data_IF_135463974585
#
_entry.id   IF_135463974585
#
_cell.length_a   1.000
_cell.length_b   1.000
_cell.length_c   1.000
_cell.angle_alpha   90.00
_cell.angle_beta   90.00
_cell.angle_gamma   90.00
#
_symmetry.space_group_name_H-M   'P 1'
#
loop_
_entity.id
_entity.type
_entity.pdbx_description
1 polymer ?
#
# COMPACT_ATOMS: atom_id res chain seq x y z
N UNK A 1 3.93 -1.27 21.79
CA UNK A 1 4.96 -1.30 20.78
C UNK A 1 5.39 -2.77 20.17
N UNK A 2 4.96 -2.76 18.99
CA UNK A 2 5.29 -4.82 18.95
C UNK A 2 6.11 -5.03 17.84
N UNK A 3 7.15 -5.30 18.92
CA UNK A 3 8.43 -6.08 18.34
C UNK A 3 7.98 -7.04 17.29
N UNK A 4 9.00 -7.04 16.37
CA UNK A 4 8.94 -8.42 15.57
C UNK A 4 10.52 -8.68 15.01
N UNK A 5 10.52 -9.99 14.87
CA UNK A 5 11.59 -11.12 14.86
C UNK A 5 11.86 -11.54 13.74
N UNK A 6 13.00 -11.44 12.99
CA UNK A 6 13.35 -11.94 11.68
C UNK A 6 15.29 -12.87 11.76
N UNK A 7 14.94 -14.16 12.01
CA UNK A 7 16.64 -14.62 11.39
C UNK A 7 17.46 -14.53 12.49
N UNK A 8 17.13 -14.52 13.71
CA UNK A 8 17.87 -13.72 14.98
C UNK A 8 18.94 -12.66 15.24
N UNK A 9 18.16 -11.77 14.55
CA UNK A 9 18.28 -10.41 14.77
C UNK A 9 17.43 -9.40 14.56
N UNK A 10 17.86 -8.21 15.06
CA UNK A 10 16.67 -7.35 16.19
C UNK A 10 16.67 -6.13 15.25
N UNK A 11 15.50 -5.39 14.63
CA UNK A 11 15.26 -4.14 14.10
C UNK A 11 13.99 -3.76 14.38
N UNK A 12 13.68 -2.30 14.74
CA UNK A 12 12.66 -1.25 15.32
C UNK A 12 11.16 -2.13 14.45
N UNK A 13 10.27 -2.05 14.83
CA UNK A 13 9.26 -2.24 14.32
C UNK A 13 9.07 -1.96 12.83
N UNK A 14 8.82 -0.59 12.41
CA UNK A 14 8.54 0.21 11.45
C UNK A 14 9.68 0.40 10.39
N UNK A 15 10.86 -0.71 10.64
CA UNK A 15 11.93 0.25 10.14
C UNK A 15 12.86 -1.19 8.87
N UNK A 16 12.57 -2.01 9.08
CA UNK A 16 13.27 -2.81 7.78
C UNK A 16 13.02 -2.97 6.77
N UNK A 17 11.80 -3.16 6.17
CA UNK A 17 11.21 -2.91 4.67
C UNK A 17 11.46 -1.65 3.72
N UNK A 18 11.27 -0.15 5.02
CA UNK A 18 11.62 0.95 5.10
C UNK A 18 12.62 1.60 4.68
N UNK A 19 13.65 0.99 5.26
CA UNK A 19 15.03 1.19 5.25
C UNK A 19 15.82 0.61 3.89
N UNK A 20 14.76 -0.76 3.81
CA UNK A 20 15.82 -1.45 2.36
C UNK A 20 15.28 -0.53 1.02
N UNK A 21 14.00 -0.14 1.29
CA UNK A 21 13.58 0.84 0.35
C UNK A 21 14.05 2.08 -0.19
N UNK A 22 14.72 2.75 1.38
CA UNK A 22 15.44 3.70 1.32
C UNK A 22 16.76 3.37 1.06
N UNK A 23 17.64 2.60 1.23
CA UNK A 23 18.98 2.27 0.70
C UNK A 23 19.05 1.34 -0.70
N UNK A 24 17.96 0.95 -1.29
CA UNK A 24 17.98 0.66 -2.56
C UNK A 24 17.74 1.62 -3.74
N UNK A 25 17.09 3.00 -2.78
CA UNK A 25 17.06 4.25 -3.67
C UNK A 25 15.98 4.14 -5.01
N UNK A 26 14.79 3.59 -5.22
CA UNK A 26 14.90 3.19 -6.13
C UNK A 26 12.92 3.56 -6.33
N UNK A 27 12.33 3.24 -5.15
CA UNK A 27 11.18 3.40 -4.51
C UNK A 27 11.11 4.67 -3.93
N UNK A 28 9.70 5.52 -4.59
CA UNK A 28 8.95 6.48 -3.81
C UNK A 28 8.14 6.21 -2.89
N UNK A 29 8.29 6.88 -1.50
CA UNK A 29 6.57 6.94 -0.82
C UNK A 29 6.16 7.85 -1.14
N UNK A 30 4.86 7.92 -1.55
CA UNK A 30 3.71 8.74 -1.30
C UNK A 30 2.42 8.79 -0.16
N UNK A 31 2.21 9.56 -0.07
CA UNK A 31 1.04 9.93 1.06
C UNK A 31 0.35 11.30 1.14
N UNK A 32 -1.17 11.10 1.00
CA UNK A 32 -1.95 11.57 1.24
C UNK A 32 -1.48 13.72 0.77
N UNK A 33 -0.89 14.29 1.85
CA UNK A 33 -0.90 15.43 1.85
C UNK A 33 -0.01 15.63 0.91
N UNK A 34 1.29 15.04 0.57
CA UNK A 34 2.31 15.39 -1.05
C UNK A 34 1.59 15.43 -1.77
N UNK A 35 0.79 14.34 -1.90
CA UNK A 35 0.01 14.02 -3.49
C UNK A 35 -1.26 15.22 -3.91
N UNK A 36 -1.89 15.46 -2.57
CA UNK A 36 -3.09 16.49 -2.80
C UNK A 36 -2.16 17.99 -3.03
N UNK A 37 -0.92 18.41 -2.68
CA UNK A 37 -0.25 19.62 -2.98
C UNK A 37 0.17 19.41 -4.82
N UNK A 38 0.44 18.31 -5.17
CA UNK A 38 0.67 18.03 -6.70
C UNK A 38 -0.58 18.07 -7.87
N UNK A 39 -0.99 16.87 -7.57
CA UNK A 39 -2.30 16.51 -8.27
C UNK A 39 -3.83 17.19 -7.74
N UNK A 40 -4.05 18.05 -6.32
CA UNK A 40 -5.13 18.48 -5.98
C UNK A 40 -6.06 17.21 -5.19
N UNK A 41 -6.80 17.11 -4.85
CA UNK A 41 -8.15 16.52 -4.33
C UNK A 41 -8.72 15.92 -5.21
N UNK A 42 -8.94 15.13 -6.25
CA UNK A 42 -9.85 13.96 -7.20
C UNK A 42 -10.64 13.19 -6.45
N UNK A 43 -11.79 13.55 -6.30
CA UNK A 43 -12.96 12.59 -5.74
C UNK A 43 -11.96 11.20 -7.24
N UNK A 44 -12.91 9.93 -6.55
CA UNK A 44 -12.93 9.43 -7.48
C UNK A 44 -13.67 7.89 -6.70
N UNK A 45 -14.76 6.96 -7.52
CA UNK A 45 -15.58 5.77 -7.28
C UNK A 45 -14.70 4.73 -7.91
N UNK A 46 -14.01 3.72 -7.27
CA UNK A 46 -13.48 2.24 -7.56
C UNK A 46 -13.89 1.13 -6.67
N UNK A 47 -13.72 -0.40 -7.03
CA UNK A 47 -14.29 -1.61 -6.37
C UNK A 47 -12.92 -1.72 -5.59
N UNK A 48 -13.19 -2.25 -4.70
CA UNK A 48 -11.98 -3.11 -4.08
C UNK A 48 -12.64 -4.88 -3.58
N UNK A 49 -12.12 -5.96 -3.45
CA UNK A 49 -12.19 -6.89 -3.48
C UNK A 49 -11.71 -7.75 -2.51
N UNK A 50 -12.56 -8.44 -1.27
CA UNK A 50 -11.62 -9.10 -0.21
C UNK A 50 -12.82 -10.21 0.10
N UNK A 51 -12.39 -10.77 1.27
CA UNK A 51 -13.25 -12.17 1.78
C UNK A 51 -13.79 -11.61 2.88
N UNK A 52 -14.65 -12.28 3.44
CA UNK A 52 -15.36 -12.33 4.35
C UNK A 52 -14.53 -12.73 6.02
N UNK A 53 -13.53 -13.19 5.63
CA UNK A 53 -12.80 -12.91 6.87
C UNK A 53 -12.00 -12.27 6.99
N UNK A 54 -11.72 -11.10 6.25
CA UNK A 54 -10.46 -9.53 6.18
C UNK A 54 -11.36 -8.57 6.22
N UNK A 55 -12.84 -8.47 6.35
CA UNK A 55 -13.18 -6.99 6.60
C UNK A 55 -13.44 -6.40 7.49
N UNK A 56 -12.30 -6.69 8.77
CA UNK A 56 -11.42 -6.21 9.75
C UNK A 56 -9.99 -5.02 9.10
N UNK A 57 -9.81 -5.93 8.04
CA UNK A 57 -8.81 -4.79 7.20
C UNK A 57 -9.93 -3.66 6.54
N UNK A 58 -10.84 -3.95 5.66
CA UNK A 58 -11.51 -2.86 5.20
C UNK A 58 -11.92 -1.85 6.53
N UNK A 59 -12.36 -2.29 7.70
CA UNK A 59 -12.55 -1.07 8.51
C UNK A 59 -11.67 -0.64 8.91
N UNK A 60 -10.58 -0.74 8.89
CA UNK A 60 -9.67 -0.20 9.18
C UNK A 60 -9.05 0.94 8.76
N UNK A 61 -9.59 0.80 7.20
CA UNK A 61 -8.68 1.90 6.17
C UNK A 61 -10.01 2.65 5.82
N UNK A 62 -11.22 2.36 5.85
CA UNK A 62 -12.35 3.05 5.94
C UNK A 62 -12.25 4.52 6.23
N UNK A 63 -12.30 5.92 5.79
CA UNK A 63 -12.56 7.49 6.65
C UNK A 63 -11.01 7.56 6.96
N UNK A 64 -9.72 6.63 6.90
CA UNK A 64 -8.10 7.40 7.03
C UNK A 64 -8.02 7.29 6.11
N UNK A 65 -6.32 8.13 6.76
CA UNK A 65 -5.39 8.23 5.20
C UNK A 65 -4.60 7.48 4.56
N UNK A 66 -4.89 6.27 5.35
CA UNK A 66 -4.10 5.07 4.85
C UNK A 66 -4.90 4.60 3.24
N UNK A 67 -4.04 4.26 2.43
CA UNK A 67 -4.54 3.70 1.34
C UNK A 67 -5.09 2.28 0.91
N UNK A 68 -5.66 1.99 0.34
CA UNK A 68 -6.44 0.54 -0.38
C UNK A 68 -6.22 1.04 -2.31
N UNK A 69 -5.97 -0.54 -2.05
CA UNK A 69 -5.55 -0.81 -3.57
C UNK A 69 -6.86 -1.29 -3.86
N UNK A 70 -7.47 -0.96 -5.12
CA UNK A 70 -8.92 -0.84 -5.35
C UNK A 70 -8.24 -0.71 -7.05
N UNK A 71 -9.77 -1.06 -8.05
CA UNK A 71 -9.33 -1.31 -9.56
C UNK A 71 -10.98 -0.67 -10.22
N UNK A 72 -10.93 -0.10 -11.73
CA UNK A 72 -12.50 0.13 -11.94
C UNK A 72 -11.79 -0.45 -13.79
N UNK A 73 -10.84 -1.37 -13.74
CA UNK A 73 -10.55 -1.96 -14.76
C UNK A 73 -10.21 -3.51 -14.55
N UNK A 74 -10.54 -4.82 -15.38
CA UNK A 74 -10.26 -5.68 -14.98
C UNK A 74 -10.39 -6.72 -16.44
N UNK A 75 -9.52 -7.95 -16.84
CA UNK A 75 -9.81 -8.40 -17.87
C UNK A 75 -10.75 -9.08 -17.48
N UNK A 76 -11.50 -9.33 -19.15
CA UNK A 76 -12.77 -10.56 -18.52
C UNK A 76 -13.00 -11.63 -18.37
N UNK A 77 -11.32 -12.07 -18.34
CA UNK A 77 -10.75 -14.04 -17.92
C UNK A 77 -10.45 -13.63 -16.74
N UNK A 78 -9.95 -12.60 -15.89
CA UNK A 78 -9.57 -12.31 -14.70
C UNK A 78 -10.31 -12.58 -13.73
N UNK A 79 -9.66 -13.28 -12.68
CA UNK A 79 -10.21 -13.45 -11.17
C UNK A 79 -11.20 -12.40 -10.50
N UNK A 80 -10.95 -11.08 -10.76
CA UNK A 80 -11.74 -9.81 -10.44
C UNK A 80 -12.98 -9.54 -11.08
N UNK A 81 -13.04 -10.27 -12.14
CA UNK A 81 -13.90 -10.55 -13.25
C UNK A 81 -15.29 -11.74 -12.73
N UNK A 82 -14.86 -12.77 -11.81
CA UNK A 82 -15.42 -13.72 -11.34
C UNK A 82 -15.51 -12.80 -9.45
N UNK A 83 -15.16 -12.02 -9.11
CA UNK A 83 -15.33 -11.66 -7.67
C UNK A 83 -14.66 -11.82 -6.68
N UNK A 84 -13.44 -12.75 -6.96
CA UNK A 84 -12.22 -12.90 -6.57
C UNK A 84 -10.50 -11.90 -6.45
N UNK A 85 -10.16 -12.09 -5.21
CA UNK A 85 -9.21 -11.26 -5.48
C UNK A 85 -8.13 -11.98 -6.44
N UNK A 86 -7.09 -11.17 -6.63
CA UNK A 86 -6.00 -11.44 -7.27
C UNK A 86 -4.90 -12.28 -7.18
N UNK A 87 -4.86 -12.18 -5.77
CA UNK A 87 -3.73 -13.16 -5.27
C UNK A 87 -4.48 -13.73 -3.93
N UNK A 88 -5.48 -13.53 -3.58
CA UNK A 88 -6.63 -14.10 -2.30
C UNK A 88 -7.51 -14.61 -3.17
N UNK A 89 -8.64 -15.80 -1.79
CA UNK A 89 -9.87 -15.90 -2.82
C UNK A 89 -10.51 -14.59 -2.72
N UNK A 90 -11.60 -14.42 -3.07
CA UNK A 90 -12.81 -13.18 -2.83
C UNK A 90 -14.14 -13.76 -2.50
N UNK A 91 -15.08 -12.55 -2.76
CA UNK A 91 -16.44 -12.83 -2.44
C UNK A 91 -17.31 -11.38 -1.89
N UNK A 92 -16.33 -10.81 -1.16
CA UNK A 92 -16.90 -9.61 -0.90
C UNK A 92 -16.47 -8.17 -2.18
N UNK A 93 -16.95 -7.67 -2.51
CA UNK A 93 -16.80 -6.52 -3.51
C UNK A 93 -17.51 -4.96 -3.12
N UNK A 94 -16.85 -4.06 -2.59
CA UNK A 94 -17.00 -3.24 -2.63
C UNK A 94 -16.82 -1.82 -3.87
N UNK A 95 -17.83 -1.15 -3.58
CA UNK A 95 -17.75 -0.04 -4.50
C UNK A 95 -18.04 1.20 -3.42
N UNK A 96 -16.58 1.62 -3.78
CA UNK A 96 -16.20 2.82 -3.04
C UNK A 96 -15.86 3.82 -3.75
N UNK A 97 -16.38 5.43 -2.73
CA UNK A 97 -15.88 6.36 -2.82
C UNK A 97 -14.55 7.25 -1.98
N UNK A 98 -13.72 7.68 -2.85
CA UNK A 98 -12.52 8.24 -2.00
C UNK A 98 -12.04 9.22 -2.55
N UNK A 99 -10.64 9.38 -2.48
CA UNK A 99 -10.02 10.54 -2.84
C UNK A 99 -8.81 9.77 -3.93
N UNK A 100 -8.59 10.33 -4.82
CA UNK A 100 -6.99 9.73 -5.31
C UNK A 100 -5.76 9.93 -4.83
N UNK A 101 -5.04 8.65 -4.30
CA UNK A 101 -3.51 8.38 -3.89
C UNK A 101 -2.72 8.50 -5.71
N UNK A 102 -3.17 7.66 -6.06
CA UNK A 102 -2.57 7.34 -7.17
C UNK A 102 -2.92 5.95 -8.18
N UNK A 103 -2.92 6.35 -9.75
CA UNK A 103 -3.63 5.61 -10.52
C UNK A 103 -2.58 5.05 -12.02
N UNK A 104 -2.54 3.63 -12.15
CA UNK A 104 -2.42 3.48 -13.34
C UNK A 104 -3.03 2.32 -13.82
N UNK A 105 -2.64 1.83 -15.18
CA UNK A 105 -3.18 1.30 -16.60
C UNK A 105 -3.00 -0.15 -16.11
N UNK A 106 -1.69 -0.66 -15.12
CA UNK A 106 -1.58 -2.30 -14.81
C UNK A 106 -1.27 -1.93 -13.34
N UNK A 107 -1.02 -3.25 -12.93
CA UNK A 107 -0.48 -3.32 -11.03
C UNK A 107 0.84 -2.29 -11.24
N UNK A 108 0.71 -1.51 -10.06
CA UNK A 108 2.22 -0.71 -9.45
C UNK A 108 3.26 -1.41 -8.86
N UNK A 109 2.60 -2.50 -8.21
CA UNK A 109 3.68 -3.47 -7.00
C UNK A 109 3.52 -2.33 -6.53
N UNK A 110 2.80 -1.74 -5.44
CA UNK A 110 2.41 -0.48 -4.79
C UNK A 110 2.41 -0.94 -3.31
N UNK A 111 3.45 -0.78 -2.29
CA UNK A 111 3.32 -1.39 -0.98
C UNK A 111 3.06 -0.52 -0.05
N UNK A 112 2.48 -0.51 1.16
CA UNK A 112 2.48 0.16 2.65
C UNK A 112 3.20 -0.09 3.31
N UNK A 113 4.09 1.24 3.69
CA UNK A 113 4.86 1.45 4.79
C UNK A 113 3.74 0.88 6.22
N UNK A 114 4.26 0.86 7.26
CA UNK A 114 3.66 1.07 8.95
C UNK A 114 2.89 2.21 9.20
N UNK A 115 3.37 3.18 8.37
CA UNK A 115 2.70 4.38 9.03
C UNK A 115 1.57 4.78 7.50
N UNK A 116 1.62 3.85 6.52
CA UNK A 116 0.83 4.19 5.49
C UNK A 116 0.77 5.01 4.13
N UNK A 117 1.91 4.97 4.29
CA UNK A 117 2.64 5.57 3.08
C UNK A 117 2.95 4.29 1.99
N UNK A 118 2.60 4.74 0.95
CA UNK A 118 2.91 3.76 -0.29
C UNK A 118 3.97 3.85 -0.74
N UNK A 119 5.04 2.89 -1.13
CA UNK A 119 6.17 2.98 -1.66
C UNK A 119 6.02 2.02 -3.20
N UNK A 120 6.38 2.96 -4.20
CA UNK A 120 6.31 3.12 -5.67
C UNK A 120 7.44 3.13 -6.41
N UNK A 121 7.77 2.63 -7.54
CA UNK A 121 8.86 2.56 -8.17
C UNK A 121 9.24 3.74 -8.95
N UNK A 122 10.38 4.26 -8.73
CA UNK A 122 11.12 4.98 -9.68
C UNK A 122 10.77 5.79 -11.20
N UNK A 123 10.74 4.51 -11.58
CA UNK A 123 9.91 3.81 -13.07
C UNK A 123 8.68 4.46 -13.65
N UNK A 124 7.83 3.66 -11.89
CA UNK A 124 6.42 4.02 -12.27
C UNK A 124 5.89 5.83 -12.41
N UNK A 125 6.83 6.65 -11.41
CA UNK A 125 6.34 7.85 -11.13
C UNK A 125 6.95 8.69 -11.99
N UNK A 126 8.30 8.76 -12.74
CA UNK A 126 8.86 9.69 -13.22
C UNK A 126 9.04 8.78 -14.62
N UNK A 127 8.52 7.74 -14.86
CA UNK A 127 8.47 7.19 -16.29
C UNK A 127 9.97 6.43 -16.62
N UNK A 128 10.57 6.10 -17.79
CA UNK A 128 11.56 5.53 -18.83
C UNK A 128 12.66 6.24 -18.29
N UNK A 129 12.33 7.57 -18.95
CA UNK A 129 13.71 8.51 -18.70
C UNK A 129 14.04 8.99 -17.78
N UNK A 130 13.23 9.07 -16.37
CA UNK A 130 13.77 9.25 -15.48
C UNK A 130 13.67 7.96 -14.31
N UNK A 131 13.71 7.37 -14.48
CA UNK A 131 13.26 6.06 -13.92
C UNK A 131 15.07 6.41 -12.42
N UNK A 132 15.75 6.66 -12.98
CA UNK A 132 17.52 7.01 -12.18
C UNK A 132 17.54 8.12 -11.61
N UNK A 133 16.22 8.68 -11.53
CA UNK A 133 15.96 9.95 -11.07
C UNK A 133 16.20 10.38 -9.52
N UNK A 134 15.59 9.41 -8.81
CA UNK A 134 15.94 9.36 -7.33
C UNK A 134 17.26 8.41 -7.19
N UNK A 135 17.40 7.93 -7.25
CA UNK A 135 18.90 6.93 -7.24
C UNK A 135 20.20 8.03 -7.22
N UNK A 136 19.78 8.81 -8.79
CA UNK A 136 21.23 9.58 -8.51
C UNK A 136 21.46 11.19 -7.46
N UNK A 137 19.91 11.21 -7.36
CA UNK A 137 19.78 12.79 -6.24
C UNK A 137 20.01 12.44 -5.19
N UNK A 138 19.68 11.04 -4.51
CA UNK A 138 20.31 10.32 -3.37
C UNK A 138 21.81 10.60 -3.04
N UNK A 139 22.51 9.84 -4.36
CA UNK A 139 23.71 9.94 -4.37
C UNK A 139 24.18 11.28 -4.09
N UNK A 140 23.94 11.97 -5.19
CA UNK A 140 24.55 13.41 -5.14
C UNK A 140 24.32 13.92 -3.72
N UNK A 141 23.38 13.70 -2.49
CA UNK A 141 22.80 13.98 -1.29
C UNK A 141 23.88 13.07 -0.32
N UNK A 142 24.62 12.19 -1.30
CA UNK A 142 25.06 11.02 0.21
C UNK A 142 24.59 10.47 1.06
N UNK A 143 23.08 10.38 0.64
CA UNK A 143 21.89 9.65 1.71
C UNK A 143 22.88 8.17 1.35
N UNK A 144 22.97 7.19 2.17
CA UNK A 144 23.29 6.25 2.73
C UNK A 144 23.02 5.07 1.55
N UNK A 145 23.48 4.55 0.97
CA UNK A 145 22.93 2.91 0.06
C UNK A 145 23.13 1.53 1.01
N UNK A 146 22.80 0.73 0.61
CA UNK A 146 23.18 -0.58 1.12
C UNK A 146 24.79 -0.97 1.38
N UNK A 147 25.54 -0.36 0.92
CA UNK A 147 26.98 -0.64 0.92
C UNK A 147 27.41 0.56 2.26
N UNK A 148 27.20 1.57 2.23
CA UNK A 148 27.32 2.69 3.21
C UNK A 148 26.57 2.13 4.32
N UNK A 149 25.25 1.65 4.45
CA UNK A 149 24.47 1.22 5.44
C UNK A 149 25.64 0.27 5.91
N UNK A 150 25.62 -1.21 5.09
CA UNK A 150 26.28 -2.11 5.50
C UNK A 150 28.28 -1.68 6.83
N UNK A 151 28.60 -0.85 6.07
CA UNK A 151 30.00 -0.59 6.61
C UNK A 151 29.53 -0.01 7.84
N UNK A 152 28.97 0.99 7.83
CA UNK A 152 28.55 1.55 9.22
C UNK A 152 27.78 0.91 10.14
N UNK A 153 27.21 -0.37 9.53
CA UNK A 153 26.36 -1.24 11.11
C UNK A 153 27.85 -1.95 11.02
N UNK A 154 28.74 -2.52 10.43
CA UNK A 154 29.77 -3.41 10.75
C UNK A 154 31.08 -2.46 12.02
N UNK A 155 31.04 -1.40 11.28
CA UNK A 155 31.75 0.17 12.36
C UNK A 155 31.06 0.02 13.58
N UNK A 156 29.81 -0.11 13.24
CA UNK A 156 28.96 0.66 14.79
C UNK A 156 29.08 -1.05 16.17
N UNK A 157 29.04 -2.42 15.45
CA UNK A 157 29.44 -3.66 16.08
C UNK A 157 30.83 -3.74 16.46
N UNK A 158 31.65 -3.52 15.63
CA UNK A 158 32.35 -3.82 15.81
C UNK A 158 32.98 -2.53 17.16
N UNK A 159 33.13 -1.20 17.17
CA UNK A 159 33.21 -0.27 18.10
C UNK A 159 32.74 -0.73 19.29
N UNK A 160 31.51 -1.48 19.58
CA UNK A 160 30.44 -1.71 20.48
C UNK A 160 31.02 -2.90 21.25
N UNK A 161 31.61 -3.73 20.45
CA UNK A 161 32.48 -5.09 21.14
C UNK A 161 33.72 -4.90 21.58
N UNK A 162 34.26 -3.52 20.95
CA UNK A 162 35.87 -3.17 21.98
C UNK A 162 35.29 -2.45 23.26
N UNK A 163 34.13 -1.93 23.06
CA UNK A 163 33.80 -1.04 24.61
C UNK A 163 33.11 -1.71 25.61
N UNK A 164 32.56 -2.56 25.34
CA UNK A 164 31.81 -3.39 25.99
C UNK A 164 32.51 -5.46 26.41
N UNK A 165 33.33 -5.45 25.57
CA UNK A 165 34.18 -7.14 25.98
C UNK A 165 33.30 -8.09 25.26
N UNK A 166 34.08 -9.06 24.88
CA UNK A 166 33.06 -10.38 24.72
C UNK A 166 32.78 -11.28 25.87
N UNK A 167 32.70 -10.90 26.39
CA UNK A 167 31.49 -11.71 27.51
C UNK A 167 29.75 -12.07 27.40
N UNK A 168 29.44 -12.79 27.92
CA UNK A 168 27.80 -13.11 28.21
C UNK A 168 27.63 -12.23 28.41
N UNK A 169 27.94 -12.02 29.99
CA UNK A 169 27.22 -10.74 30.49
C UNK A 169 26.90 -9.38 29.83
N UNK A 170 27.51 -9.06 29.15
CA UNK A 170 27.89 -7.63 28.58
C UNK A 170 26.77 -7.79 27.31
N UNK A 171 26.81 -8.66 27.02
CA UNK A 171 26.45 -9.15 25.41
C UNK A 171 24.44 -7.67 25.53
N UNK A 172 23.85 -7.97 26.95
CA UNK A 172 22.76 -6.97 26.56
C UNK A 172 22.76 -5.76 26.45
N UNK A 173 23.95 -5.75 27.49
CA UNK A 173 24.45 -4.04 26.84
C UNK A 173 25.49 -3.58 25.76
N UNK A 174 25.84 -4.27 25.24
CA UNK A 174 26.00 -4.51 23.51
C UNK A 174 25.19 -4.41 22.72
N UNK A 175 24.45 -5.16 22.61
CA UNK A 175 23.02 -5.56 22.05
C UNK A 175 22.18 -4.03 22.27
N UNK A 176 22.08 -3.33 23.10
CA UNK A 176 20.79 -2.60 23.48
C UNK A 176 21.57 -1.43 22.86
N UNK A 177 23.13 -0.79 23.21
CA UNK A 177 23.46 0.25 22.52
C UNK A 177 23.51 0.48 20.90
N UNK A 178 24.38 -1.10 20.28
CA UNK A 178 24.31 -1.26 19.01
C UNK A 178 22.75 -0.95 18.52
N UNK A 179 21.52 -1.09 18.96
CA UNK A 179 20.25 -1.30 18.39
C UNK A 179 20.53 0.52 18.42
N UNK A 180 20.30 1.31 19.86
CA UNK A 180 20.39 2.71 19.68
C UNK A 180 20.97 3.44 18.75
N UNK A 181 22.14 3.31 18.28
CA UNK A 181 22.92 4.17 17.33
C UNK A 181 22.26 3.66 16.33
N UNK A 182 21.79 2.54 15.78
CA UNK A 182 21.56 1.98 14.62
C UNK A 182 20.13 2.66 14.46
N UNK A 183 18.95 2.61 15.02
CA UNK A 183 17.98 3.55 15.04
C UNK A 183 17.98 4.77 14.86
N UNK A 184 18.91 5.70 15.51
CA UNK A 184 18.90 7.07 15.48
C UNK A 184 19.61 6.69 13.78
N UNK A 185 20.42 6.33 13.31
CA UNK A 185 21.40 6.56 12.05
C UNK A 185 19.57 6.21 11.23
N UNK A 186 19.51 5.00 11.40
CA UNK A 186 18.36 4.99 10.37
C UNK A 186 17.01 5.63 10.06
N UNK A 187 16.82 6.40 11.39
CA UNK A 187 15.47 7.47 11.53
C UNK A 187 16.18 8.38 10.66
N UNK A 188 17.71 8.78 10.86
CA UNK A 188 18.11 10.77 9.56
C UNK A 188 17.97 9.75 8.42
N UNK A 189 18.34 8.57 8.48
CA UNK A 189 18.48 8.33 6.52
C UNK A 189 16.97 8.16 5.99
N UNK A 190 16.45 7.31 6.50
CA UNK A 190 14.70 7.29 6.24
C UNK A 190 14.11 9.15 6.32
N UNK A 191 14.28 9.81 7.19
CA UNK A 191 13.61 11.68 6.99
C UNK A 191 14.41 11.84 5.85
N UNK A 192 15.76 12.31 5.25
CA UNK A 192 16.45 12.84 4.07
C UNK A 192 16.00 12.16 2.95
N UNK A 193 15.82 10.91 2.93
CA UNK A 193 15.29 10.01 1.92
C UNK A 193 13.73 10.43 1.16
N UNK A 194 12.98 10.63 2.12
CA UNK A 194 11.40 11.12 2.46
C UNK A 194 11.33 12.45 2.13
N UNK A 195 12.17 13.69 2.75
CA UNK A 195 12.38 14.60 2.23
C UNK A 195 12.96 14.94 0.82
N UNK A 196 13.89 14.20 0.30
CA UNK A 196 14.81 14.31 -0.97
C UNK A 196 13.08 13.90 -1.98
N UNK A 197 12.82 13.12 -1.67
CA UNK A 197 12.07 12.35 -2.88
C UNK A 197 10.51 12.92 -2.69
N UNK A 198 10.17 13.65 -1.57
CA UNK A 198 8.93 15.11 -1.95
C UNK A 198 9.50 15.95 -2.12
N UNK A 199 10.78 16.53 -2.11
CA UNK A 199 11.07 17.74 -3.17
C UNK A 199 11.09 17.04 -4.76
N UNK A 200 11.69 16.47 -4.76
CA UNK A 200 11.84 15.45 -6.15
C UNK A 200 10.10 15.99 -7.11
N UNK A 201 9.11 15.07 -6.16
CA UNK A 201 7.50 14.36 -6.54
C UNK A 201 6.86 16.14 -6.29
N UNK A 202 7.60 17.13 -6.03
CA UNK A 202 7.09 18.96 -6.41
C UNK A 202 7.80 19.48 -7.21
N UNK A 203 9.18 19.04 -7.51
CA UNK A 203 9.68 19.80 -8.95
C UNK A 203 9.21 19.42 -10.23
N UNK A 204 9.23 18.01 -9.98
CA UNK A 204 8.51 17.18 -11.02
C UNK A 204 6.89 16.56 -11.39
N UNK A 205 6.33 17.44 -11.14
CA UNK A 205 4.61 17.54 -10.50
C UNK A 205 4.01 17.27 -11.77
N UNK A 206 4.37 17.55 -13.38
CA UNK A 206 4.26 17.69 -14.52
C UNK A 206 3.87 16.10 -14.59
N UNK A 207 4.90 15.72 -14.43
CA UNK A 207 5.41 14.74 -15.04
C UNK A 207 4.59 13.03 -13.96
N UNK A 208 4.64 13.79 -12.75
CA UNK A 208 3.67 12.65 -11.56
C UNK A 208 2.42 12.59 -12.05
N UNK A 209 1.77 14.08 -12.05
CA UNK A 209 0.28 13.86 -12.67
C UNK A 209 0.25 13.16 -14.23
N UNK A 210 1.10 13.43 -15.00
CA UNK A 210 0.80 12.81 -16.35
C UNK A 210 1.04 11.37 -16.43
N UNK A 211 1.91 10.74 -15.33
CA UNK A 211 2.09 8.84 -15.31
C UNK A 211 1.22 8.37 -14.06
N UNK A 212 1.17 9.08 -12.77
CA UNK A 212 0.28 8.31 -11.86
C UNK A 212 -1.19 8.95 -11.22
N UNK A 213 -1.61 10.11 -12.03
CA UNK A 213 -2.93 10.70 -11.76
C UNK A 213 -4.38 10.41 -12.83
N UNK A 214 -3.29 10.82 -14.14
CA UNK A 214 -3.94 10.58 -15.39
C UNK A 214 -4.42 9.74 -15.76
N UNK A 215 -6.06 9.48 -16.30
CA UNK A 215 -6.43 8.34 -16.67
C UNK A 215 -5.72 7.46 -17.63
N UNK A 216 -5.44 6.14 -17.57
CA UNK A 216 -5.39 6.09 -18.84
C UNK A 216 -6.23 5.72 -19.94
N UNK A 217 -6.20 5.46 -21.17
CA UNK A 217 -6.70 5.51 -22.56
C UNK A 217 -6.72 3.60 -22.56
N UNK A 218 -5.40 3.00 -22.15
CA UNK A 218 -5.40 1.73 -22.90
C UNK A 218 -5.93 0.78 -21.63
N UNK A 219 -6.54 -0.23 -22.20
CA UNK A 219 -7.17 -1.39 -21.20
C UNK A 219 -6.05 -2.30 -20.17
N UNK A 220 -6.88 -2.84 -19.42
CA UNK A 220 -5.22 -3.90 -18.77
C UNK A 220 -6.05 -5.86 -19.21
N UNK A 221 -5.46 -6.39 -19.82
CA UNK A 221 -5.57 -7.94 -19.52
C UNK A 221 -5.88 -8.42 -18.14
N UNK A 222 -5.33 -7.67 -17.17
CA UNK A 222 -5.03 -8.22 -16.06
C UNK A 222 -5.99 -7.19 -14.81
N UNK A 223 -5.56 -6.40 -14.97
CA UNK A 223 -6.31 -4.84 -13.91
C UNK A 223 -5.36 -3.94 -14.00
N UNK A 224 -6.67 -2.69 -13.95
CA UNK A 224 -5.91 -1.24 -13.17
C UNK A 224 -5.53 -1.12 -12.03
N UNK A 225 -4.22 -0.48 -11.05
CA UNK A 225 -4.56 -0.12 -10.57
C UNK A 225 -4.61 0.88 -9.84
N UNK A 226 -5.51 1.58 -8.79
CA UNK A 226 -5.84 2.65 -8.50
C UNK A 226 -5.96 2.86 -6.70
N UNK A 227 -4.66 3.46 -6.48
CA UNK A 227 -5.29 3.98 -4.60
C UNK A 227 -5.82 4.92 -4.25
N UNK A 228 -6.46 4.90 -3.56
CA UNK A 228 -7.66 5.77 -3.33
C UNK A 228 -7.22 5.54 -1.70
N UNK A 229 -7.47 6.72 -0.96
CA UNK A 229 -8.08 7.37 0.72
C UNK A 229 -9.22 8.05 0.67
N UNK A 230 -9.23 7.82 2.56
CA UNK A 230 -10.46 8.52 2.86
C UNK A 230 -11.46 7.27 2.59
N UNK A 231 -11.84 6.42 2.33
CA UNK A 231 -12.63 5.80 1.57
C UNK A 231 -13.71 5.75 2.19
N UNK A 232 -15.14 5.76 1.54
CA UNK A 232 -16.35 5.67 2.15
C UNK A 232 -17.38 4.01 0.82
N UNK A 233 -17.93 3.25 1.96
CA UNK A 233 -18.57 2.61 1.02
C UNK A 233 -19.54 2.95 0.33
N UNK A 234 -19.79 3.06 -0.67
CA UNK A 234 -21.14 3.33 -1.82
C UNK A 234 -21.87 2.10 -0.98
N UNK A 235 -21.53 1.04 -1.69
CA UNK A 235 -22.63 -0.62 -1.94
C UNK A 235 -21.75 -1.03 -1.75
N UNK A 236 -22.27 -3.07 -1.05
CA UNK A 236 -21.11 -3.87 -1.05
C UNK A 236 -22.32 -4.91 -2.09
N UNK A 237 -21.43 -5.90 -2.43
CA UNK A 237 -21.73 -6.41 -3.62
C UNK A 237 -20.93 -8.23 -2.48
N UNK A 238 -22.00 -9.35 -2.37
CA UNK A 238 -21.38 -10.47 -1.74
C UNK A 238 -21.94 -11.43 -3.26
N UNK A 239 -20.47 -12.13 -3.33
CA UNK A 239 -20.97 -13.73 -4.11
C UNK A 239 -21.62 -14.52 -3.24
N UNK A 240 -22.75 -15.33 -4.13
CA UNK A 240 -23.48 -16.34 -3.95
C UNK A 240 -22.70 -17.33 -3.17
N UNK A 241 -21.31 -17.79 -3.96
CA UNK A 241 -20.75 -18.69 -3.65
C UNK A 241 -19.71 -18.65 -2.01
N UNK A 242 -19.70 -17.04 -1.89
CA UNK A 242 -19.22 -16.68 -0.32
C UNK A 242 -20.19 -16.50 0.84
N UNK A 243 -21.46 -16.22 0.10
CA UNK A 243 -22.34 -16.29 1.33
C UNK A 243 -23.06 -17.25 2.33
N UNK A 244 -22.38 -18.52 1.90
CA UNK A 244 -23.35 -19.59 1.92
C UNK A 244 -24.23 -19.11 2.32
N UNK A 245 -25.44 -20.53 1.43
CA UNK A 245 -26.51 -19.72 1.15
C UNK A 245 -27.55 -18.92 2.38
N UNK A 246 -27.53 -17.62 1.54
CA UNK A 246 -28.24 -16.56 2.53
C UNK A 246 -27.39 -16.10 3.46
N UNK A 247 -26.31 -15.97 3.89
CA UNK A 247 -25.51 -15.56 4.99
C UNK A 247 -26.28 -16.39 6.24
N UNK A 248 -26.17 -17.45 5.66
CA UNK A 248 -27.00 -19.03 7.19
C UNK A 248 -25.95 -19.20 7.87
N UNK A 249 -24.78 -18.24 8.12
CA UNK A 249 -23.74 -18.18 9.72
C UNK A 249 -24.10 -17.57 11.01
N UNK A 250 -25.49 -18.11 11.04
CA UNK A 250 -26.13 -18.07 12.48
C UNK A 250 -25.39 -16.26 13.13
N UNK A 251 -25.22 -16.50 14.27
CA UNK A 251 -24.28 -15.21 15.29
C UNK A 251 -22.52 -15.11 15.00
N UNK A 252 -22.27 -15.75 13.07
CA UNK A 252 -20.51 -15.14 13.09
C UNK A 252 -20.28 -14.10 13.44
N UNK A 253 -19.26 -13.97 13.66
CA UNK A 253 -18.01 -12.76 13.58
C UNK A 253 -18.05 -12.22 12.25
N UNK A 254 -18.28 -12.65 10.98
CA UNK A 254 -18.26 -12.87 9.63
C UNK A 254 -19.49 -11.43 9.66
N UNK A 255 -20.87 -12.14 10.00
CA UNK A 255 -22.00 -11.64 9.87
C UNK A 255 -21.88 -10.20 10.32
N UNK A 256 -21.40 -10.10 11.52
CA UNK A 256 -21.80 -8.98 12.68
C UNK A 256 -20.59 -8.10 11.85
N UNK A 257 -19.46 -8.24 11.40
CA UNK A 257 -18.52 -7.43 10.55
C UNK A 257 -19.24 -6.72 9.37
N UNK A 258 -19.88 -7.49 8.63
CA UNK A 258 -20.64 -7.74 7.45
C UNK A 258 -21.65 -6.60 7.58
N UNK A 259 -22.34 -6.64 8.41
CA UNK A 259 -23.55 -5.59 9.08
C UNK A 259 -23.20 -4.25 9.34
N UNK A 260 -21.90 -4.25 10.24
CA UNK A 260 -21.45 -2.85 10.81
C UNK A 260 -21.04 -2.29 9.43
N UNK A 261 -20.35 -2.96 8.47
CA UNK A 261 -20.05 -2.66 6.75
C UNK A 261 -21.17 -1.48 5.68
N UNK A 262 -22.27 -2.77 6.39
CA UNK A 262 -23.53 -2.26 5.19
C UNK A 262 -24.21 -1.41 6.07
N UNK A 263 -23.80 -0.76 7.57
CA UNK A 263 -24.82 -0.09 8.45
C UNK A 263 -23.84 1.61 7.69
N UNK A 264 -22.75 1.15 7.44
CA UNK A 264 -21.93 2.38 7.04
C UNK A 264 -21.77 2.76 5.34
N UNK A 265 -22.75 1.94 4.68
CA UNK A 265 -22.72 2.41 3.43
C UNK A 265 -23.81 3.53 2.64
N UNK A 266 -23.47 4.45 2.05
CA UNK A 266 -23.75 5.69 1.19
C UNK A 266 -25.22 5.65 0.06
N UNK A 267 -25.20 4.41 -0.13
CA UNK A 267 -26.12 4.52 -1.20
C UNK A 267 -27.84 3.83 -0.55
N UNK A 268 -28.17 3.31 -1.67
CA UNK A 268 -29.98 3.36 -1.03
C UNK A 268 -30.09 1.57 -1.01
N UNK A 269 -29.24 1.08 -1.91
CA UNK A 269 -29.23 -0.04 -2.01
C UNK A 269 -27.64 -0.70 -1.33
N UNK A 270 -27.53 -1.03 -0.01
CA UNK A 270 -26.41 -0.75 0.45
C UNK A 270 -25.57 -2.42 0.30
N UNK A 271 -26.21 -3.42 0.13
CA UNK A 271 -26.04 -4.56 -0.27
C UNK A 271 -26.53 -5.42 -1.39
N UNK A 272 -25.93 -6.49 -1.91
CA UNK A 272 -26.21 -7.13 -2.92
C UNK A 272 -26.13 -8.50 -3.22
N UNK A 273 -26.97 -9.18 -3.12
CA UNK A 273 -26.15 -10.60 -3.02
C UNK A 273 -26.33 -11.29 -4.24
N UNK A 274 -25.72 -12.40 -5.16
CA UNK A 274 -25.96 -13.04 -6.42
C UNK A 274 -24.69 -13.67 -6.98
N UNK A 275 -24.75 -14.15 -7.93
CA UNK A 275 -24.20 -14.81 -8.98
C UNK A 275 -23.22 -14.19 -9.40
N UNK A 276 -21.83 -14.66 -9.92
CA UNK A 276 -20.92 -13.88 -11.03
C UNK A 276 -21.32 -13.31 -12.09
N UNK A 277 -22.82 -13.78 -12.99
CA UNK A 277 -23.33 -12.67 -13.67
C UNK A 277 -23.83 -11.32 -13.34
N UNK A 278 -24.48 -11.57 -12.05
CA UNK A 278 -25.26 -10.40 -11.59
C UNK A 278 -24.08 -9.83 -10.83
N UNK A 279 -23.10 -10.57 -10.68
CA UNK A 279 -22.13 -9.23 -9.90
C UNK A 279 -21.34 -8.25 -11.13
N UNK A 280 -21.53 -9.17 -12.32
CA UNK A 280 -20.85 -8.07 -13.55
C UNK A 280 -22.16 -7.65 -14.17
N UNK A 281 -22.91 -7.68 -14.38
CA UNK A 281 -23.94 -6.42 -13.87
C UNK A 281 -24.36 -5.21 -13.41
N UNK A 282 -23.77 -5.88 -11.83
CA UNK A 282 -23.73 -4.74 -10.91
C UNK A 282 -22.21 -4.12 -10.72
N UNK A 283 -20.87 -4.40 -11.36
CA UNK A 283 -19.76 -4.11 -11.51
C UNK A 283 -20.28 -2.69 -12.71
N UNK A 284 -20.58 -2.93 -13.96
CA UNK A 284 -21.04 -2.24 -15.00
C UNK A 284 -21.80 -1.18 -15.10
N UNK A 285 -22.62 -1.54 -14.20
CA UNK A 285 -23.74 -0.34 -14.13
C UNK A 285 -23.19 1.04 -13.24
N UNK A 286 -22.09 0.24 -12.26
CA UNK A 286 -21.56 1.47 -11.84
C UNK A 286 -20.05 1.98 -12.16
N UNK A 287 -20.22 1.78 -13.76
CA UNK A 287 -18.64 2.45 -14.40
C UNK A 287 -17.79 1.47 -14.76
N UNK A 288 -17.63 0.55 -14.18
CA UNK A 288 -16.59 -0.71 -14.03
C UNK A 288 -16.85 -1.28 -15.59
N UNK A 289 -15.46 -1.74 -15.82
CA UNK A 289 -15.28 -2.25 -17.38
C UNK A 289 -14.44 -3.29 -17.21
N UNK A 290 -14.85 -4.40 -18.05
CA UNK A 290 -14.27 -5.71 -18.33
C UNK A 290 -13.09 -4.99 -19.63
N UNK A 291 -12.03 -5.52 -20.00
CA UNK A 291 -11.17 -5.52 -20.90
C UNK A 291 -11.06 -6.56 -21.29
N UNK A 292 -11.39 -6.81 -22.82
CA UNK A 292 -11.23 -7.69 -24.22
C UNK A 292 -9.41 -8.23 -24.19
#
# INVERSE_FOLDING_TARGET
>A
MTETWIEDKWYPAHTRKTLEWVLFQRTIPIYPKTMEKIIGKIPITSFHVTTLDHLDNVTRLLGTKKSMSTFTRAGKSSQLAKGKGIQTEGGVVFWLEGTLLARKYIDMQSEPDKTGRRWISSLIVFGREKQMLVFNAAQRKKIPDRDAWSDFEWETKEKMLKKHGSHADNIKEYEKEVKEILNKKAAKVIKDYINLTNSLLKKHKKLVKKNIATPSRKGSSWWNEILIYNAKIKEIFVMSTASKKDLEWGDSKQKASLEKLISTATGDNPITIGTPAKYRKWYTDRKGKFDG
#
